data_IF_435739733681
#
_entry.id   IF_435739733681
#
_cell.length_a   1.000
_cell.length_b   1.000
_cell.length_c   1.000
_cell.angle_alpha   90.00
_cell.angle_beta   90.00
_cell.angle_gamma   90.00
#
_symmetry.space_group_name_H-M   'P 1'
#
loop_
_entity.id
_entity.type
_entity.pdbx_description
1 polymer ?
#
# COMPACT_ATOMS: atom_id res chain seq x y z
N UNK A 1 21.91 0.17 5.00
CA UNK A 1 20.49 -0.18 5.45
C UNK A 1 20.56 1.51 5.45
N UNK A 2 20.61 2.37 6.11
CA UNK A 2 19.88 3.96 6.03
C UNK A 2 20.09 4.25 4.45
N UNK A 3 21.12 4.27 3.72
CA UNK A 3 21.57 4.72 2.25
C UNK A 3 20.37 4.13 1.54
N UNK A 4 20.71 2.53 1.83
CA UNK A 4 19.38 1.77 0.55
C UNK A 4 18.63 2.18 1.13
N UNK A 5 17.94 2.29 2.36
CA UNK A 5 16.51 2.63 2.06
C UNK A 5 15.90 4.35 1.59
N UNK A 6 16.76 4.83 1.75
CA UNK A 6 16.92 6.86 1.10
C UNK A 6 16.76 6.24 -0.44
N UNK A 7 17.59 5.37 -1.08
CA UNK A 7 18.02 5.19 -2.32
C UNK A 7 16.79 4.42 -3.43
N UNK A 8 16.18 3.05 -2.26
CA UNK A 8 14.83 2.57 -2.42
C UNK A 8 13.59 3.59 -2.51
N UNK A 9 13.52 4.84 -1.76
CA UNK A 9 12.34 5.97 -1.31
C UNK A 9 12.47 6.05 -2.47
N UNK A 10 13.92 7.03 -3.54
CA UNK A 10 14.01 7.62 -4.58
C UNK A 10 13.48 6.71 -5.58
N UNK A 11 13.65 5.58 -5.93
CA UNK A 11 13.59 4.80 -7.03
C UNK A 11 11.96 4.77 -6.97
N UNK A 12 11.49 4.16 -5.82
CA UNK A 12 9.88 4.00 -5.41
C UNK A 12 9.31 5.24 -6.68
N UNK A 13 9.41 6.73 -5.79
CA UNK A 13 9.13 7.74 -5.61
C UNK A 13 8.95 8.28 -7.46
N UNK A 14 9.97 8.00 -7.85
CA UNK A 14 10.11 8.34 -9.01
C UNK A 14 9.59 6.99 -10.37
N UNK A 15 9.57 5.58 -9.77
CA UNK A 15 8.88 5.03 -10.40
C UNK A 15 7.36 4.98 -10.57
N UNK A 16 7.27 5.24 -9.41
CA UNK A 16 5.33 5.09 -8.87
C UNK A 16 4.34 6.96 -9.22
N UNK A 17 5.76 7.62 -9.99
CA UNK A 17 4.98 8.87 -10.34
C UNK A 17 5.20 9.29 -11.09
N UNK A 18 6.07 8.24 -12.43
CA UNK A 18 6.39 8.75 -13.75
C UNK A 18 4.87 8.79 -13.94
N UNK A 19 4.41 7.40 -14.30
CA UNK A 19 2.97 7.60 -15.19
C UNK A 19 2.09 8.71 -14.95
N UNK A 20 1.80 8.82 -13.23
CA UNK A 20 0.94 9.96 -12.91
C UNK A 20 1.16 11.30 -13.25
N UNK A 21 2.48 11.72 -12.85
CA UNK A 21 3.02 12.96 -13.86
C UNK A 21 3.25 13.42 -14.84
N UNK A 22 3.55 12.29 -16.07
CA UNK A 22 3.17 12.81 -17.14
C UNK A 22 1.37 12.81 -17.76
N UNK A 23 1.03 11.99 -17.20
CA UNK A 23 -0.67 11.99 -17.77
C UNK A 23 -0.94 13.61 -17.16
N UNK A 24 -0.71 14.26 -15.85
CA UNK A 24 -1.06 14.87 -15.57
C UNK A 24 -0.37 16.30 -16.08
N UNK A 25 0.75 16.66 -16.82
CA UNK A 25 1.81 17.46 -17.70
C UNK A 25 0.80 17.13 -18.93
N UNK A 26 0.37 16.23 -19.51
CA UNK A 26 -0.24 16.32 -20.87
C UNK A 26 -1.89 16.37 -20.86
N UNK A 27 -2.53 16.56 -19.93
CA UNK A 27 -3.63 16.69 -19.47
C UNK A 27 -4.71 17.49 -18.50
N UNK A 28 -3.50 17.54 -17.57
CA UNK A 28 -4.41 18.30 -16.30
C UNK A 28 -3.38 19.89 -15.80
N UNK A 29 -1.94 20.09 -16.44
CA UNK A 29 -1.13 20.97 -16.10
C UNK A 29 -1.95 22.33 -15.87
N UNK A 30 -2.81 22.80 -17.18
CA UNK A 30 -3.46 24.06 -17.28
C UNK A 30 -4.90 24.40 -16.08
N UNK A 31 -5.15 23.17 -15.79
CA UNK A 31 -6.45 22.50 -14.34
C UNK A 31 -6.04 22.69 -13.14
N UNK A 32 -5.19 22.17 -12.72
CA UNK A 32 -5.13 22.20 -11.54
C UNK A 32 -3.20 21.23 -10.98
N UNK A 33 -2.93 21.94 -9.62
CA UNK A 33 -1.43 21.92 -9.65
C UNK A 33 -1.39 20.31 -9.17
N UNK A 34 -0.55 19.48 -9.51
CA UNK A 34 -0.12 17.86 -9.33
C UNK A 34 -0.74 17.35 -8.11
N UNK A 35 -0.49 17.99 -7.00
CA UNK A 35 -0.54 17.23 -5.78
C UNK A 35 -1.71 17.55 -5.43
N UNK A 36 -2.30 18.35 -5.53
CA UNK A 36 -4.10 18.67 -5.68
C UNK A 36 -5.03 17.72 -6.44
N UNK A 37 -3.98 17.56 -7.96
CA UNK A 37 -4.62 16.69 -8.21
C UNK A 37 -4.73 15.29 -8.15
N UNK A 38 -3.59 14.74 -7.28
CA UNK A 38 -3.27 13.33 -6.60
C UNK A 38 -4.29 13.29 -5.76
N UNK A 39 -4.76 14.18 -4.61
CA UNK A 39 -5.33 14.43 -3.32
C UNK A 39 -4.12 14.48 -2.28
N UNK A 40 -3.36 15.47 -2.29
CA UNK A 40 -2.30 15.90 -1.25
C UNK A 40 -3.10 17.25 -0.79
N UNK A 41 -4.42 16.97 -0.17
CA UNK A 41 -4.66 17.81 0.68
C UNK A 41 -5.21 17.88 1.79
N UNK A 42 -5.74 18.65 2.55
CA UNK A 42 -6.10 18.34 4.03
C UNK A 42 -6.90 17.45 3.99
N UNK A 43 -7.13 15.95 4.83
CA UNK A 43 -8.17 15.17 4.92
C UNK A 43 -9.23 16.05 5.48
N UNK A 44 -10.39 15.66 4.79
CA UNK A 44 -11.67 16.68 5.69
C UNK A 44 -12.79 15.32 5.69
N UNK A 45 -13.65 14.32 6.88
CA UNK A 45 -13.73 13.89 7.27
C UNK A 45 -15.65 13.90 6.50
N UNK A 46 -16.15 13.49 5.76
CA UNK A 46 -17.59 13.93 5.18
C UNK A 46 -18.53 12.42 5.23
N UNK A 47 -18.12 11.93 6.59
CA UNK A 47 -19.31 10.88 6.91
C UNK A 47 -19.32 11.24 7.89
N UNK A 48 -20.62 9.72 8.32
CA UNK A 48 -21.15 9.82 9.92
C UNK A 48 -20.30 9.09 10.89
N UNK A 49 -19.93 9.51 12.00
CA UNK A 49 -19.15 8.76 12.84
C UNK A 49 -19.11 7.67 13.19
N UNK A 50 -20.47 6.48 13.63
CA UNK A 50 -20.52 5.91 13.34
C UNK A 50 -19.76 4.93 11.99
N UNK A 51 -19.71 5.34 11.09
CA UNK A 51 -19.27 4.65 9.41
C UNK A 51 -17.90 4.81 10.00
N UNK A 52 -17.25 5.47 10.40
CA UNK A 52 -15.48 5.95 11.40
C UNK A 52 -15.38 4.08 12.26
N UNK A 53 -16.05 4.38 13.43
CA UNK A 53 -16.31 3.24 14.16
C UNK A 53 -16.51 2.11 13.25
N UNK A 54 -16.98 1.45 12.55
CA UNK A 54 -17.39 0.00 11.42
C UNK A 54 -16.20 0.19 10.91
N UNK A 55 -15.98 1.10 10.38
CA UNK A 55 -14.12 1.24 9.62
C UNK A 55 -12.82 0.91 10.42
N UNK A 56 -13.09 1.32 11.68
CA UNK A 56 -11.84 1.17 12.58
C UNK A 56 -12.47 -0.59 13.10
N UNK A 57 -13.08 -1.17 13.54
CA UNK A 57 -13.35 -2.26 13.75
C UNK A 57 -12.86 -3.29 12.40
N UNK A 58 -13.26 -3.07 11.21
CA UNK A 58 -13.13 -3.84 10.32
C UNK A 58 -11.66 -3.46 9.79
N UNK A 59 -10.95 -2.23 9.86
CA UNK A 59 -9.61 -2.23 9.71
C UNK A 59 -8.79 -3.27 10.77
N UNK A 60 -9.71 -3.14 11.86
CA UNK A 60 -8.29 -3.55 13.46
C UNK A 60 -8.74 -5.13 13.39
N UNK A 61 -9.83 -5.68 12.65
CA UNK A 61 -9.60 -7.22 12.49
C UNK A 61 -9.05 -7.52 11.07
N UNK A 62 -9.01 -6.86 10.63
CA UNK A 62 -8.42 -7.07 9.29
C UNK A 62 -6.53 -7.42 9.52
N UNK A 63 -6.71 -6.12 10.36
CA UNK A 63 -4.81 -6.39 11.13
C UNK A 63 -4.91 -7.82 11.98
N UNK A 64 -5.94 -7.80 12.67
CA UNK A 64 -5.49 -8.70 14.17
C UNK A 64 -5.36 -10.22 13.20
N UNK A 65 -6.21 -10.43 11.83
CA UNK A 65 -6.35 -11.80 10.94
C UNK A 65 -5.30 -12.29 10.22
N UNK A 66 -4.20 -12.63 10.77
CA UNK A 66 -2.95 -13.41 10.65
C UNK A 66 -3.20 -14.29 9.35
N UNK A 67 -3.55 -14.56 8.19
CA UNK A 67 -3.75 -14.62 7.20
C UNK A 67 -2.24 -16.05 6.71
N UNK A 68 -1.24 -15.81 7.70
CA UNK A 68 0.20 -16.83 7.22
C UNK A 68 -0.53 -18.14 7.95
N UNK A 69 -1.93 -17.78 8.89
CA UNK A 69 -1.81 -19.39 9.17
C UNK A 69 -2.58 -20.55 8.47
N UNK A 70 -2.90 -20.15 7.08
CA UNK A 70 -3.65 -20.49 5.94
C UNK A 70 -2.73 -20.50 4.92
N UNK A 71 -1.06 -20.89 5.61
CA UNK A 71 -0.09 -21.06 4.86
C UNK A 71 1.11 -22.48 4.98
N UNK A 72 0.84 -23.54 4.59
CA UNK A 72 1.73 -24.16 4.57
C UNK A 72 3.42 -24.12 5.33
N UNK A 73 3.53 -24.97 5.95
CA UNK A 73 5.02 -24.52 6.92
C UNK A 73 6.31 -24.79 6.08
N UNK A 74 6.06 -25.20 4.96
CA UNK A 74 7.21 -25.34 4.19
C UNK A 74 7.27 -24.16 3.40
N UNK A 75 6.22 -23.71 2.59
CA UNK A 75 6.31 -22.07 2.27
C UNK A 75 6.61 -21.21 3.31
N UNK A 76 6.28 -21.25 4.19
CA UNK A 76 6.52 -20.16 5.74
C UNK A 76 7.64 -20.25 5.52
N UNK A 77 8.51 -20.85 5.65
CA UNK A 77 10.10 -21.78 6.50
C UNK A 77 10.85 -21.36 5.02
N UNK A 78 10.19 -21.11 3.80
CA UNK A 78 10.77 -20.55 2.48
C UNK A 78 10.84 -19.40 2.27
N UNK A 79 9.80 -18.41 2.71
CA UNK A 79 9.38 -16.99 2.92
C UNK A 79 10.40 -16.33 4.13
N UNK A 80 10.40 -16.90 5.21
CA UNK A 80 11.11 -16.16 6.17
C UNK A 80 12.61 -16.44 5.56
N UNK A 81 13.49 -17.38 5.30
CA UNK A 81 14.42 -17.56 4.51
C UNK A 81 15.00 -17.02 3.65
N UNK A 82 14.12 -16.37 2.66
CA UNK A 82 14.16 -15.67 1.18
C UNK A 82 14.26 -14.52 0.98
N UNK A 83 15.61 -13.84 0.73
CA UNK A 83 16.05 -12.35 0.99
C UNK A 83 15.04 -11.51 -0.13
N UNK A 84 14.59 -11.90 -1.28
CA UNK A 84 13.40 -11.04 -1.66
C UNK A 84 12.11 -10.61 -1.12
N UNK A 85 11.78 -11.25 0.16
CA UNK A 85 10.90 -10.69 1.10
C UNK A 85 11.94 -9.21 1.73
N UNK A 86 11.46 -8.68 1.68
CA UNK A 86 11.22 -7.10 2.35
C UNK A 86 12.04 -7.04 3.40
N UNK A 87 11.26 -7.50 4.26
CA UNK A 87 10.98 -7.46 5.36
C UNK A 87 12.07 -8.63 6.51
N UNK A 88 12.59 -9.05 5.67
CA UNK A 88 13.64 -10.28 5.96
C UNK A 88 15.05 -9.23 5.97
N UNK A 89 15.17 -8.33 5.47
CA UNK A 89 16.11 -7.59 5.38
C UNK A 89 16.35 -6.29 6.72
N UNK A 90 15.40 -6.92 7.28
CA UNK A 90 15.26 -6.18 8.88
C UNK A 90 15.58 -7.41 10.27
N UNK A 91 15.21 -8.34 9.51
CA UNK A 91 15.60 -9.71 10.60
C UNK A 91 16.98 -9.15 12.33
N UNK A 92 16.60 -9.35 13.23
CA UNK A 92 16.97 -9.37 14.34
C UNK A 92 17.92 -8.14 14.15
N UNK A 93 17.78 -7.48 13.71
CA UNK A 93 18.16 -5.79 13.87
C UNK A 93 17.76 -4.62 15.18
N UNK A 94 16.64 -5.64 15.29
CA UNK A 94 16.21 -4.74 16.73
C UNK A 94 16.51 -3.33 16.37
N UNK A 95 17.01 -2.23 17.85
CA UNK A 95 16.68 -0.94 17.20
C UNK A 95 16.87 -0.05 15.86
N UNK A 96 17.85 -0.85 15.60
CA UNK A 96 18.75 -0.04 14.49
C UNK A 96 17.99 -0.45 13.08
N UNK A 97 16.83 -1.34 13.20
CA UNK A 97 16.05 -1.21 12.27
C UNK A 97 14.78 -0.24 11.84
N UNK A 98 14.50 0.44 13.28
CA UNK A 98 13.61 1.78 13.66
C UNK A 98 13.64 2.67 12.06
N UNK A 99 14.88 3.61 12.49
CA UNK A 99 15.60 4.58 11.19
C UNK A 99 14.54 4.15 9.79
N UNK A 100 15.70 3.17 9.16
CA UNK A 100 15.32 2.84 7.90
C UNK A 100 14.12 2.19 7.65
N UNK A 101 13.54 1.66 8.64
CA UNK A 101 12.18 0.93 8.46
C UNK A 101 10.95 2.14 7.98
N UNK A 102 11.13 3.30 9.08
CA UNK A 102 10.66 4.37 8.46
C UNK A 102 10.30 4.47 7.20
N UNK A 103 11.92 5.10 6.99
CA UNK A 103 11.68 5.58 5.51
C UNK A 103 11.15 4.88 4.50
N UNK A 104 11.27 3.19 4.57
CA UNK A 104 10.81 2.08 3.40
C UNK A 104 9.79 2.43 3.46
N UNK A 105 8.66 1.89 4.56
CA UNK A 105 7.77 1.58 4.90
C UNK A 105 6.95 2.76 4.74
N UNK A 106 7.15 4.10 5.22
CA UNK A 106 6.12 5.02 4.76
C UNK A 106 6.57 6.17 3.52
N UNK A 107 7.55 6.24 2.92
CA UNK A 107 8.27 7.04 2.17
C UNK A 107 7.94 5.71 0.55
N UNK A 108 8.57 4.78 0.74
CA UNK A 108 9.25 4.10 -0.57
C UNK A 108 7.88 2.99 -0.85
N UNK A 109 6.94 2.59 0.14
CA UNK A 109 5.89 1.79 0.09
C UNK A 109 4.95 2.83 0.23
N UNK A 110 4.85 3.47 1.31
CA UNK A 110 3.40 4.05 2.01
C UNK A 110 3.05 5.04 0.99
N UNK A 111 3.84 6.45 0.24
CA UNK A 111 3.52 7.33 -0.35
C UNK A 111 3.82 7.22 -1.89
N UNK A 112 4.89 6.15 -2.08
CA UNK A 112 4.84 6.05 -3.49
C UNK A 112 4.41 5.21 -3.80
N UNK A 113 3.71 3.66 -3.72
CA UNK A 113 2.50 3.18 -3.65
C UNK A 113 0.77 4.05 -3.96
N UNK A 114 0.73 4.21 -3.08
CA UNK A 114 -0.60 5.79 -2.79
C UNK A 114 -0.40 6.83 -3.45
N UNK A 115 0.43 7.20 -3.99
CA UNK A 115 0.64 8.03 -5.18
C UNK A 115 0.22 7.73 -6.41
N UNK A 116 0.45 6.46 -7.07
CA UNK A 116 -0.30 5.78 -8.26
C UNK A 116 -1.58 4.95 -8.23
N UNK A 117 -1.51 4.49 -6.92
CA UNK A 117 -2.84 3.03 -6.83
C UNK A 117 -3.91 4.43 -6.39
N UNK A 118 -4.21 5.00 -5.42
CA UNK A 118 -4.72 6.34 -4.33
C UNK A 118 -5.39 7.42 -5.48
N UNK A 119 -3.92 7.91 -5.80
CA UNK A 119 -3.84 9.25 -5.96
C UNK A 119 -4.24 9.59 -7.54
N UNK A 120 -3.72 8.78 -8.06
CA UNK A 120 -3.83 8.29 -9.83
C UNK A 120 -4.89 7.33 -9.96
N UNK A 121 -4.55 5.86 -10.19
CA UNK A 121 -5.64 5.27 -10.20
C UNK A 121 -7.06 4.89 -9.58
N UNK A 122 -6.99 5.36 -8.69
CA UNK A 122 -8.47 5.06 -8.08
C UNK A 122 -9.38 6.34 -8.53
N UNK A 123 -8.51 7.39 -8.44
CA UNK A 123 -9.58 8.69 -8.77
C UNK A 123 -9.75 8.63 -10.44
N UNK A 124 -9.04 8.03 -11.61
CA UNK A 124 -9.31 7.96 -12.62
C UNK A 124 -10.45 6.88 -12.79
N UNK A 125 -10.08 5.42 -12.29
CA UNK A 125 -11.16 4.76 -12.14
C UNK A 125 -12.23 5.05 -11.76
N UNK A 126 -12.75 6.24 -10.57
CA UNK A 126 -13.76 6.65 -9.89
C UNK A 126 -14.73 7.53 -10.78
N UNK A 127 -13.57 8.19 -11.24
CA UNK A 127 -14.48 9.07 -12.03
C UNK A 127 -15.16 8.50 -12.67
N UNK A 128 -14.83 7.49 -13.98
CA UNK A 128 -15.34 7.03 -15.21
C UNK A 128 -15.55 5.55 -15.08
N UNK A 129 -16.21 5.34 -13.69
CA UNK A 129 -16.51 3.82 -13.33
C UNK A 129 -17.55 3.78 -12.52
N UNK A 130 -17.60 5.43 -11.70
CA UNK A 130 -18.34 5.44 -9.98
C UNK A 130 -17.52 4.99 -9.44
N UNK A 131 -17.93 5.61 -8.15
CA UNK A 131 -16.93 5.12 -7.09
C UNK A 131 -16.42 4.30 -6.43
N UNK A 132 -17.30 3.01 -6.18
CA UNK A 132 -17.37 1.91 -5.14
C UNK A 132 -16.68 0.81 -6.68
N UNK A 133 -17.09 0.78 -7.97
CA UNK A 133 -16.09 -0.29 -8.94
C UNK A 133 -15.15 0.38 -9.18
N UNK A 134 -14.76 1.76 -8.72
CA UNK A 134 -13.23 2.47 -8.88
C UNK A 134 -13.07 1.83 -8.37
N UNK A 135 -12.72 1.96 -6.52
CA UNK A 135 -12.37 1.23 -5.75
C UNK A 135 -11.81 0.00 -5.47
N UNK A 136 -12.81 -1.19 -6.25
CA UNK A 136 -12.97 -2.29 -5.77
C UNK A 136 -12.08 -2.70 -7.19
N UNK A 137 -12.04 -2.15 -8.39
CA UNK A 137 -11.02 -2.68 -9.54
C UNK A 137 -9.69 -1.75 -9.45
N UNK A 138 -9.49 -0.83 -8.37
CA UNK A 138 -8.36 -0.38 -8.13
C UNK A 138 -7.22 -1.39 -7.07
N UNK A 139 -8.60 -1.69 -5.99
CA UNK A 139 -7.76 -2.99 -5.29
C UNK A 139 -7.02 -3.97 -5.76
N UNK A 140 -7.98 -4.31 -6.57
CA UNK A 140 -7.70 -5.68 -7.89
C UNK A 140 -6.35 -5.62 -8.53
N UNK A 141 -6.33 -4.14 -8.97
CA UNK A 141 -5.09 -4.09 -9.75
C UNK A 141 -3.80 -4.06 -8.53
N UNK A 142 -3.92 -3.38 -7.47
CA UNK A 142 -2.99 -3.59 -6.22
C UNK A 142 -2.36 -4.61 -6.55
N UNK A 143 -3.40 -5.44 -6.09
CA UNK A 143 -3.10 -7.04 -5.47
C UNK A 143 -2.06 -7.59 -6.29
N UNK A 144 -2.78 -7.67 -7.97
CA UNK A 144 -1.91 -8.07 -9.16
C UNK A 144 -0.66 -7.54 -8.60
N UNK A 145 -0.18 -6.38 -8.88
CA UNK A 145 0.60 -5.72 -8.92
C UNK A 145 1.95 -6.32 -7.63
N UNK A 146 1.35 -7.21 -6.52
CA UNK A 146 1.67 -7.75 -5.63
C UNK A 146 2.31 -8.71 -6.24
N UNK A 147 1.36 -9.69 -6.59
CA UNK A 147 1.78 -11.02 -7.36
C UNK A 147 2.61 -10.58 -8.09
N UNK A 148 2.27 -10.11 -9.13
CA UNK A 148 3.37 -9.79 -10.24
C UNK A 148 5.02 -9.34 -9.75
N UNK A 149 5.25 -9.23 -8.35
CA UNK A 149 6.54 -8.96 -7.66
C UNK A 149 6.99 -9.92 -6.84
N UNK A 150 6.08 -10.72 -6.78
CA UNK A 150 6.07 -12.15 -6.49
C UNK A 150 7.11 -13.20 -7.47
N UNK A 151 6.34 -12.98 -8.51
CA UNK A 151 6.61 -13.84 -9.49
C UNK A 151 7.55 -13.38 -10.81
N UNK A 152 8.50 -11.93 -10.36
CA UNK A 152 9.51 -10.91 -11.36
C UNK A 152 10.82 -11.29 -10.31
N UNK A 153 10.40 -11.80 -8.94
CA UNK A 153 11.04 -11.78 -7.55
C UNK A 153 11.69 -13.43 -8.02
N UNK A 154 10.95 -14.15 -8.79
CA UNK A 154 11.46 -15.43 -9.15
C UNK A 154 10.80 -16.34 -7.80
N UNK A 155 10.24 -16.12 -6.90
CA UNK A 155 9.51 -16.58 -6.04
C UNK A 155 8.92 -18.00 -6.05
N UNK A 156 9.05 -19.15 -5.80
CA UNK A 156 8.45 -20.50 -5.93
C UNK A 156 7.17 -20.54 -5.19
N UNK A 157 6.52 -19.56 -4.70
CA UNK A 157 5.12 -19.99 -4.09
C UNK A 157 3.89 -20.50 -4.54
N UNK A 158 3.38 -21.30 -3.66
CA UNK A 158 2.18 -21.95 -4.32
C UNK A 158 0.70 -21.16 -5.03
N UNK A 159 -0.20 -21.78 -5.78
CA UNK A 159 -0.88 -21.03 -6.55
C UNK A 159 -2.02 -20.66 -4.87
N UNK A 160 -2.02 -21.40 -4.38
CA UNK A 160 -2.45 -20.87 -3.15
C UNK A 160 -1.90 -19.62 -2.04
N UNK A 161 -0.96 -20.23 -2.02
CA UNK A 161 -0.25 -18.63 -1.64
C UNK A 161 -0.65 -17.26 -2.20
N UNK A 162 -0.43 -17.24 -3.25
CA UNK A 162 -0.79 -16.03 -4.34
C UNK A 162 -2.22 -15.66 -4.47
N UNK A 163 -2.96 -16.65 -4.26
CA UNK A 163 -4.65 -16.36 -4.08
C UNK A 163 -5.09 -16.16 -2.55
N UNK A 164 -4.37 -16.44 -1.72
CA UNK A 164 -4.19 -15.51 -0.29
C UNK A 164 -3.56 -14.03 0.01
N UNK A 165 -2.44 -13.70 -1.09
CA UNK A 165 -1.60 -12.54 -1.41
C UNK A 165 -2.71 -11.66 -2.09
N UNK A 166 -3.24 -12.11 -3.21
CA UNK A 166 -4.51 -11.18 -4.22
C UNK A 166 -5.12 -10.93 -2.54
N UNK A 167 -5.91 -11.88 -1.99
CA UNK A 167 -7.21 -11.48 -1.45
C UNK A 167 -6.81 -11.01 -0.42
N UNK A 168 -5.82 -10.78 0.57
CA UNK A 168 -5.29 -9.88 2.00
C UNK A 168 -4.69 -8.41 1.38
N UNK A 169 -4.01 -8.82 0.41
CA UNK A 169 -3.56 -7.07 -0.23
C UNK A 169 -4.71 -6.42 -1.05
N UNK A 170 -5.42 -7.34 -1.60
CA UNK A 170 -6.57 -6.65 -2.07
C UNK A 170 -7.56 -5.89 -0.79
N UNK A 171 -7.80 -6.98 -0.26
CA UNK A 171 -9.00 -5.94 0.63
C UNK A 171 -8.20 -5.04 1.83
N UNK A 172 -6.93 -4.88 1.64
CA UNK A 172 -6.35 -3.54 2.77
C UNK A 172 -6.34 -2.70 1.45
N UNK A 173 -5.79 -2.96 0.26
CA UNK A 173 -6.29 -1.55 -0.64
C UNK A 173 -7.61 -1.35 -0.66
N UNK A 174 -8.58 -2.02 -0.72
CA UNK A 174 -10.05 -1.82 -0.48
C UNK A 174 -10.68 -1.10 0.68
N UNK A 175 -10.34 -1.20 2.01
CA UNK A 175 -10.34 -0.50 3.04
C UNK A 175 -9.45 0.89 2.55
N UNK A 176 -8.31 1.14 1.97
CA UNK A 176 -7.61 2.23 1.65
C UNK A 176 -8.34 3.28 1.34
N UNK A 177 -8.62 2.48 0.08
CA UNK A 177 -9.34 3.37 -1.39
C UNK A 177 -10.78 3.95 -0.51
N UNK A 178 -11.45 2.98 -0.09
CA UNK A 178 -12.63 3.32 1.01
C UNK A 178 -12.65 4.48 1.86
N UNK A 179 -11.54 4.28 2.71
CA UNK A 179 -11.16 5.60 3.55
C UNK A 179 -11.01 6.71 3.28
N UNK A 180 -10.55 7.15 2.08
CA UNK A 180 -10.08 7.77 1.09
C UNK A 180 -11.29 8.71 0.26
N UNK A 181 -12.01 7.97 -0.38
CA UNK A 181 -12.65 8.95 -1.37
C UNK A 181 -13.98 8.41 -0.80
N UNK A 182 -14.62 7.71 0.03
CA UNK A 182 -15.75 7.97 1.48
C UNK A 182 -15.93 8.68 2.91
N UNK A 183 -14.78 8.72 3.16
CA UNK A 183 -14.54 8.68 4.89
C UNK A 183 -14.02 10.52 4.81
N UNK A 184 -12.78 10.12 3.76
CA UNK A 184 -12.41 11.75 3.74
C UNK A 184 -11.71 12.64 2.50
N UNK A 185 -13.12 12.84 1.71
CA UNK A 185 -12.74 13.86 0.30
C UNK A 185 -12.00 13.29 -0.64
N UNK A 186 -11.54 12.60 -0.96
CA UNK A 186 -10.50 11.97 -1.72
C UNK A 186 -8.89 12.18 -1.08
N UNK A 187 -8.81 12.51 0.18
CA UNK A 187 -7.85 12.53 0.58
C UNK A 187 -6.58 11.70 0.83
N UNK A 188 -5.54 11.51 0.51
CA UNK A 188 -4.64 10.31 0.56
C UNK A 188 -3.32 10.51 1.51
N UNK A 189 -3.93 11.59 2.49
CA UNK A 189 -3.39 11.25 3.88
C UNK A 189 -3.39 9.97 4.86
N UNK A 190 -4.71 9.74 4.85
CA UNK A 190 -5.17 8.93 5.93
C UNK A 190 -5.09 7.44 5.27
N UNK A 191 -4.42 7.14 4.04
CA UNK A 191 -4.19 6.13 3.62
C UNK A 191 -2.39 5.71 3.55
N UNK A 192 -1.99 6.64 3.38
CA UNK A 192 -0.42 6.83 3.49
C UNK A 192 -0.55 6.67 4.98
N UNK A 193 -0.56 7.26 5.90
CA UNK A 193 -0.73 6.93 7.40
C UNK A 193 -0.39 5.64 7.97
N UNK A 194 -1.37 4.96 7.65
CA UNK A 194 -2.23 3.86 7.71
C UNK A 194 -1.35 2.31 7.01
N UNK A 195 -1.38 2.78 5.56
CA UNK A 195 -0.36 1.76 5.11
C UNK A 195 1.11 1.85 5.54
N UNK A 196 1.47 2.85 5.54
CA UNK A 196 2.94 2.84 6.21
C UNK A 196 3.32 2.24 7.59
N UNK A 197 2.20 2.39 8.50
CA UNK A 197 2.51 2.06 9.98
C UNK A 197 2.23 0.68 9.59
N UNK A 198 1.12 0.17 8.98
CA UNK A 198 0.61 -1.38 8.71
C UNK A 198 2.07 -1.94 8.22
N UNK A 199 3.19 -1.43 7.47
CA UNK A 199 4.22 -2.16 7.12
C UNK A 199 4.98 -1.84 7.95
N UNK A 200 5.20 -0.78 9.03
CA UNK A 200 5.92 -0.38 10.11
C UNK A 200 6.23 -1.74 10.68
N UNK A 201 4.92 -1.75 11.28
CA UNK A 201 4.70 -2.48 12.34
C UNK A 201 5.18 -4.49 11.93
N UNK A 202 4.30 -4.60 11.04
CA UNK A 202 4.91 -6.05 10.22
C UNK A 202 6.61 -5.93 10.23
N UNK A 203 7.20 -4.69 9.84
CA UNK A 203 8.91 -4.74 9.50
C UNK A 203 9.29 -5.44 11.39
N UNK A 204 8.48 -4.50 11.79
CA UNK A 204 9.36 -3.95 13.63
C UNK A 204 8.57 -5.45 14.45
N UNK A 205 8.24 -6.50 13.89
CA UNK A 205 7.50 -7.66 14.18
C UNK A 205 8.62 -8.81 14.10
N UNK A 206 9.19 -8.67 12.50
CA UNK A 206 10.02 -9.37 11.98
C UNK A 206 11.96 -8.28 12.42
N UNK A 207 12.07 -7.52 12.74
CA UNK A 207 13.13 -6.86 13.42
C UNK A 207 13.71 -7.30 14.98
N UNK A 208 12.63 -7.93 15.72
CA UNK A 208 12.80 -7.65 17.24
C UNK A 208 12.09 -9.39 17.59
#
# INVERSE_FOLDING_TARGET
MILSSVSTALVNLIVFSAIPFLWWLIRYRKKTHFFTWLGFYPPKFQSRWYVLLLFALIYYFFYSFDFMQLVDQATLDYLESNGSVSANAFAGLGAAAILPALIENFIANGVAEEILFRGFLCKRLCAKLGTVPGIILQAALFALMHNLLYLVAGMEVSLWFHCLMFCFTGAGALLLGWLNEKLYNGSIFPSILLHGAGNFISTMLVAF
#
